data_IF_416505284764
#
_entry.id   IF_416505284764
#
_cell.length_a   1.000
_cell.length_b   1.000
_cell.length_c   1.000
_cell.angle_alpha   90.00
_cell.angle_beta   90.00
_cell.angle_gamma   90.00
#
_symmetry.space_group_name_H-M   'P 1'
#
loop_
_entity.id
_entity.type
_entity.pdbx_description
1 polymer ?
#
# COMPACT_ATOMS: atom_id res chain seq x y z
N UNK A 1 1.11 12.08 0.61
CA UNK A 1 0.44 11.64 1.49
C UNK A 1 -0.67 10.77 0.26
N UNK A 2 -0.84 9.64 0.69
CA UNK A 2 -2.21 8.81 -0.71
C UNK A 2 -3.30 9.53 0.05
N UNK A 3 -4.20 10.08 -0.38
CA UNK A 3 -6.08 10.49 -0.07
C UNK A 3 -6.64 9.70 -1.06
N UNK A 4 -7.69 8.77 -0.26
CA UNK A 4 -8.60 8.21 -1.33
C UNK A 4 -10.20 8.97 -1.18
N UNK A 5 -10.90 9.50 -1.87
CA UNK A 5 -12.21 10.27 -1.69
C UNK A 5 -12.89 8.72 -1.50
N UNK A 6 -13.95 8.61 -0.50
CA UNK A 6 -14.46 7.42 -0.63
C UNK A 6 -15.78 8.11 0.09
N UNK A 7 -16.28 9.06 -0.51
CA UNK A 7 -17.22 10.15 -0.24
C UNK A 7 -17.65 9.89 -1.72
N UNK A 8 -19.23 9.78 -1.70
CA UNK A 8 -20.65 10.22 -3.44
C UNK A 8 -20.15 11.69 -3.92
N UNK A 9 -19.49 12.47 -3.25
CA UNK A 9 -19.22 13.48 -3.61
C UNK A 9 -17.55 14.28 -3.99
N UNK A 10 -17.65 15.24 -4.95
CA UNK A 10 -16.29 15.30 -5.07
C UNK A 10 -15.47 16.45 -3.63
N UNK A 11 -14.60 15.83 -3.42
CA UNK A 11 -13.53 16.36 -2.03
C UNK A 11 -12.47 17.21 -2.55
N UNK A 12 -12.65 18.29 -1.85
CA UNK A 12 -10.94 19.46 -1.40
C UNK A 12 -10.43 19.33 -0.69
N UNK A 13 -9.42 18.94 -0.83
CA UNK A 13 -8.65 19.03 -0.02
C UNK A 13 -7.51 19.83 0.32
N UNK A 14 -7.13 20.48 1.13
CA UNK A 14 -6.12 21.44 1.07
C UNK A 14 -4.29 20.91 1.24
N UNK A 15 -3.80 20.83 0.42
CA UNK A 15 -2.70 20.67 0.14
C UNK A 15 -1.50 22.15 0.63
N UNK A 16 -0.24 21.65 0.76
CA UNK A 16 0.97 22.59 0.35
C UNK A 16 1.20 23.28 -1.07
N UNK A 17 0.48 22.71 -2.25
CA UNK A 17 0.21 23.68 -3.22
C UNK A 17 -0.82 24.01 -3.63
N UNK A 18 -1.47 23.72 -2.28
CA UNK A 18 -3.03 24.81 -2.82
C UNK A 18 -4.18 23.79 -2.53
N UNK A 19 -5.30 23.85 -3.01
CA UNK A 19 -6.74 22.80 -2.98
C UNK A 19 -6.46 21.76 -3.88
N UNK A 20 -6.59 20.16 -3.67
CA UNK A 20 -6.89 18.84 -4.35
C UNK A 20 -8.07 19.18 -4.40
N UNK A 21 -8.50 18.63 -5.54
CA UNK A 21 -10.05 17.98 -5.80
C UNK A 21 -9.30 16.69 -5.80
N UNK A 22 -10.16 15.99 -5.63
CA UNK A 22 -10.38 13.87 -5.59
C UNK A 22 -11.50 13.75 -5.87
N UNK A 23 -11.89 13.11 -6.84
CA UNK A 23 -13.20 12.41 -7.79
C UNK A 23 -13.92 11.31 -6.41
N UNK A 24 -14.99 10.49 -6.55
CA UNK A 24 -15.41 9.66 -5.81
C UNK A 24 -14.99 8.34 -6.59
N UNK A 25 -13.93 7.71 -5.76
CA UNK A 25 -13.49 6.46 -5.48
C UNK A 25 -11.95 7.05 -6.21
N UNK A 26 -11.79 7.78 -6.48
CA UNK A 26 -10.48 8.32 -6.97
C UNK A 26 -9.03 8.47 -5.93
N UNK A 27 -8.01 7.81 -5.96
CA UNK A 27 -6.85 8.29 -5.15
C UNK A 27 -5.62 9.24 -5.58
N UNK A 28 -5.40 10.19 -4.81
CA UNK A 28 -4.25 11.32 -5.14
C UNK A 28 -3.73 11.31 -4.54
N UNK A 29 -2.30 11.43 -4.35
CA UNK A 29 -0.92 12.22 -3.69
C UNK A 29 -1.27 13.49 -3.64
N UNK A 30 -1.29 13.70 -2.43
CA UNK A 30 -1.60 15.16 -1.57
C UNK A 30 -0.01 15.33 -0.55
N UNK A 31 0.82 16.10 -0.79
CA UNK A 31 1.70 16.98 -0.21
C UNK A 31 0.60 17.93 0.81
N UNK A 32 0.57 17.47 2.11
CA UNK A 32 0.09 18.48 3.60
C UNK A 32 0.89 18.89 4.20
N UNK A 33 0.57 20.02 4.69
CA UNK A 33 1.21 20.98 5.51
C UNK A 33 0.33 20.54 7.29
N UNK A 34 0.54 20.97 8.33
CA UNK A 34 0.07 20.50 9.53
C UNK A 34 -0.93 21.21 9.29
N UNK A 35 -1.47 21.90 8.96
CA UNK A 35 -2.96 22.55 9.06
C UNK A 35 -3.76 21.88 7.91
N UNK A 36 -2.87 21.57 6.97
CA UNK A 36 -4.08 20.93 5.73
C UNK A 36 -4.48 18.78 5.81
N UNK A 37 -3.10 18.62 7.20
CA UNK A 37 -3.41 17.45 7.61
C UNK A 37 -4.80 17.30 8.53
N UNK A 38 -4.05 18.20 9.59
CA UNK A 38 -5.18 18.16 10.06
C UNK A 38 -6.93 18.51 10.11
N UNK A 39 -6.94 19.30 9.23
CA UNK A 39 -8.21 19.38 8.48
C UNK A 39 -8.79 18.09 7.42
N UNK A 40 -7.92 17.03 6.95
CA UNK A 40 -8.31 16.36 5.99
C UNK A 40 -8.35 15.44 7.20
N UNK A 41 -7.83 15.38 8.35
CA UNK A 41 -7.84 14.04 9.53
C UNK A 41 -9.55 14.15 9.83
N UNK A 42 -10.40 15.50 9.96
CA UNK A 42 -11.52 15.69 10.13
C UNK A 42 -12.31 15.09 9.12
N UNK A 43 -11.89 15.34 7.77
CA UNK A 43 -13.22 14.32 6.74
C UNK A 43 -12.93 12.74 6.46
N UNK A 44 -12.17 12.33 7.97
CA UNK A 44 -11.59 10.81 8.19
C UNK A 44 -13.22 9.87 7.37
N UNK A 45 -14.48 10.19 7.76
CA UNK A 45 -16.06 9.51 6.98
C UNK A 45 -15.94 9.94 5.34
N UNK A 46 -14.91 10.78 4.65
CA UNK A 46 -15.17 11.26 3.55
C UNK A 46 -13.78 10.39 2.76
N UNK A 47 -12.75 10.65 3.42
CA UNK A 47 -11.34 10.58 2.80
C UNK A 47 -11.03 9.77 3.74
N UNK A 48 -10.10 8.61 2.82
CA UNK A 48 -9.19 7.65 3.40
C UNK A 48 -7.25 8.57 3.67
N UNK A 49 -7.03 8.82 4.11
CA UNK A 49 -5.36 9.48 4.31
C UNK A 49 -4.46 8.56 4.84
N UNK A 50 -3.49 7.59 4.09
CA UNK A 50 -2.75 6.68 4.03
C UNK A 50 -1.15 7.82 4.20
N UNK A 51 -0.36 7.25 5.27
CA UNK A 51 0.96 7.85 5.13
C UNK A 51 1.78 7.21 3.90
N UNK A 52 2.01 7.70 2.52
CA UNK A 52 2.48 6.72 1.44
C UNK A 52 4.27 7.01 2.07
N UNK A 53 4.42 5.76 2.28
CA UNK A 53 5.74 5.50 1.61
C UNK A 53 5.98 5.94 0.17
N UNK A 54 6.71 6.79 -0.42
CA UNK A 54 6.54 7.20 -1.73
C UNK A 54 6.91 5.65 -2.77
N UNK A 55 6.01 5.23 -3.15
CA UNK A 55 5.92 4.24 -4.35
C UNK A 55 4.63 3.27 -4.07
N UNK A 56 3.72 3.06 -4.20
CA UNK A 56 3.02 1.51 -4.74
C UNK A 56 1.92 1.97 -5.48
N UNK A 57 1.10 2.90 -5.95
CA UNK A 57 -0.08 3.33 -6.04
C UNK A 57 -1.41 2.89 -4.93
N UNK A 58 -2.53 3.13 -5.41
CA UNK A 58 -3.73 2.31 -4.77
C UNK A 58 -4.88 1.82 -5.55
N UNK A 59 -4.05 0.18 -6.27
CA UNK A 59 -5.06 -0.65 -5.90
C UNK A 59 -5.28 -1.56 -5.07
N UNK A 60 -6.46 -0.82 -4.20
CA UNK A 60 -7.68 -1.74 -4.37
C UNK A 60 -6.93 -3.56 -3.81
N UNK A 61 -7.23 -4.13 -2.48
CA UNK A 61 -7.57 -5.57 -2.57
C UNK A 61 -6.85 -6.29 -3.37
N UNK A 62 -5.93 -6.47 -2.90
CA UNK A 62 -5.80 -8.17 -2.68
C UNK A 62 -4.43 -8.94 -3.92
N UNK A 63 -3.28 -8.29 -3.57
CA UNK A 63 -2.34 -8.98 -3.54
C UNK A 63 -1.46 -8.39 -3.48
N UNK A 64 -0.67 -8.87 -1.61
CA UNK A 64 0.38 -8.84 -1.04
C UNK A 64 1.80 -8.90 -2.16
N UNK A 65 2.57 -7.58 -2.80
CA UNK A 65 3.43 -7.43 -3.81
C UNK A 65 4.51 -8.84 -3.15
N UNK A 66 5.60 -9.00 -3.62
CA UNK A 66 6.68 -9.51 -3.63
C UNK A 66 7.64 -9.02 -2.56
N UNK A 67 7.68 -7.79 -2.40
CA UNK A 67 8.17 -6.78 -1.71
C UNK A 67 7.41 -6.73 -0.47
N UNK A 68 6.27 -6.89 0.32
CA UNK A 68 5.37 -7.05 1.23
C UNK A 68 5.60 -8.56 2.01
N UNK A 69 5.59 -9.65 0.66
CA UNK A 69 5.79 -10.92 1.54
C UNK A 69 7.39 -11.01 1.62
N UNK A 70 8.43 -10.52 1.07
CA UNK A 70 9.32 -10.37 1.13
C UNK A 70 9.84 -9.58 2.92
N UNK A 71 8.96 -8.43 2.72
CA UNK A 71 9.11 -8.04 4.13
C UNK A 71 8.27 -9.12 5.51
N UNK A 72 6.95 -9.97 5.16
CA UNK A 72 6.79 -10.50 6.13
C UNK A 72 7.99 -11.88 6.31
N UNK A 73 9.09 -12.48 5.61
CA UNK A 73 9.69 -12.96 6.05
C UNK A 73 10.57 -12.19 7.15
N UNK A 74 11.03 -11.13 6.65
CA UNK A 74 11.75 -10.27 8.29
C UNK A 74 10.99 -10.23 9.11
N UNK A 75 9.72 -9.95 8.93
CA UNK A 75 9.38 -9.92 10.22
C UNK A 75 8.77 -11.32 11.68
N UNK A 76 10.31 -11.32 12.36
CA UNK A 76 9.66 -12.07 13.20
C UNK A 76 9.01 -12.51 14.19
N UNK A 77 7.42 -11.53 13.86
CA UNK A 77 6.06 -11.56 14.58
C UNK A 77 5.13 -12.69 13.91
N UNK A 78 5.80 -12.87 11.97
CA UNK A 78 4.72 -13.68 11.57
C UNK A 78 5.06 -14.96 11.32
N UNK A 79 4.24 -15.56 11.19
CA UNK A 79 4.56 -17.50 11.31
C UNK A 79 5.17 -17.68 9.68
N UNK A 80 5.85 -18.85 9.71
CA UNK A 80 6.11 -18.97 8.38
C UNK A 80 5.61 -19.29 7.48
N UNK A 81 4.23 -20.55 7.77
CA UNK A 81 2.68 -20.78 7.51
C UNK A 81 2.20 -19.47 6.32
N UNK A 82 2.08 -18.64 7.32
CA UNK A 82 1.31 -17.34 6.72
C UNK A 82 2.22 -16.30 5.55
N UNK A 83 3.81 -16.52 5.55
CA UNK A 83 4.53 -16.13 4.62
C UNK A 83 4.44 -17.11 3.82
N UNK A 84 4.78 -18.62 3.58
CA UNK A 84 4.65 -19.58 2.55
C UNK A 84 3.66 -19.22 1.90
N UNK A 85 2.26 -18.92 2.45
CA UNK A 85 0.65 -18.97 1.94
C UNK A 85 0.54 -17.60 1.07
N UNK A 86 1.30 -16.81 1.42
CA UNK A 86 1.28 -15.30 0.88
C UNK A 86 2.27 -15.54 -0.56
N UNK A 87 3.50 -16.16 -0.31
CA UNK A 87 4.63 -16.57 -1.21
C UNK A 87 4.05 -17.38 -2.36
N UNK A 88 3.21 -18.40 -1.84
CA UNK A 88 2.77 -19.65 -2.92
C UNK A 88 1.47 -18.72 -3.85
N UNK A 89 1.09 -17.19 -3.27
CA UNK A 89 0.21 -16.71 -4.56
C UNK A 89 0.96 -15.82 -5.30
N UNK A 90 2.11 -16.18 -5.04
CA UNK A 90 2.95 -15.30 -5.89
C UNK A 90 3.94 -16.07 -6.88
N UNK A 91 4.38 -17.00 -6.02
CA UNK A 91 5.22 -17.99 -7.15
C UNK A 91 5.02 -19.00 -7.54
N UNK A 92 3.52 -19.17 -7.12
CA UNK A 92 2.79 -20.51 -7.72
C UNK A 92 3.57 -21.75 -7.37
N UNK A 93 3.40 -22.61 -8.27
CA UNK A 93 3.58 -24.12 -8.28
C UNK A 93 5.65 -24.25 -8.09
N UNK A 94 5.79 -23.23 -8.16
CA UNK A 94 7.27 -22.91 -7.97
C UNK A 94 8.18 -22.73 -6.74
N UNK A 95 7.22 -22.43 -5.81
CA UNK A 95 7.34 -22.06 -4.43
C UNK A 95 7.86 -23.45 -3.50
N UNK A 96 9.14 -22.89 -3.12
CA UNK A 96 9.88 -23.93 -2.17
C UNK A 96 9.52 -23.98 -0.74
N UNK A 97 9.93 -24.53 -0.47
CA UNK A 97 9.49 -25.16 1.08
C UNK A 97 10.02 -24.84 2.29
N UNK A 98 11.67 -23.72 1.92
CA UNK A 98 12.47 -23.58 2.94
C UNK A 98 12.43 -22.17 2.46
N UNK A 99 12.52 -21.24 4.22
CA UNK A 99 12.19 -19.97 4.12
C UNK A 99 13.27 -19.10 2.76
N UNK A 100 14.97 -19.80 2.93
CA UNK A 100 15.68 -18.90 2.59
C UNK A 100 15.19 -19.21 0.75
N UNK A 101 14.91 -20.11 0.82
CA UNK A 101 14.74 -19.96 -1.02
C UNK A 101 13.36 -19.49 -1.13
N UNK A 102 11.99 -19.12 -0.73
CA UNK A 102 11.15 -18.72 -0.66
C UNK A 102 12.01 -16.80 -0.69
N UNK A 103 12.67 -16.14 0.24
CA UNK A 103 12.64 -15.04 -0.13
C UNK A 103 13.89 -14.79 -1.16
N UNK A 104 14.87 -15.82 -1.42
CA UNK A 104 15.08 -15.08 -2.89
C UNK A 104 14.56 -15.66 -4.42
N UNK A 105 13.51 -16.32 -4.13
CA UNK A 105 12.52 -16.39 -5.36
C UNK A 105 11.79 -15.47 -5.36
N UNK A 106 11.90 -14.57 -4.43
CA UNK A 106 10.53 -13.49 -4.08
C UNK A 106 11.75 -12.30 -4.67
N UNK A 107 13.04 -11.91 -4.26
CA UNK A 107 14.01 -11.21 -4.23
C UNK A 107 14.20 -10.92 -6.08
N UNK A 108 14.46 -12.22 -6.84
CA UNK A 108 14.78 -12.08 -8.33
C UNK A 108 13.33 -11.89 -8.40
N UNK A 109 11.96 -12.12 -8.46
CA UNK A 109 10.74 -11.84 -8.80
C UNK A 109 10.11 -10.48 -8.47
N UNK A 110 10.83 -9.86 -7.57
CA UNK A 110 10.78 -8.26 -7.26
C UNK A 110 12.02 -7.50 -8.16
N UNK A 111 12.83 -8.03 -8.46
CA UNK A 111 14.24 -7.80 -9.38
C UNK A 111 14.05 -7.66 -10.70
N UNK A 112 13.67 -8.50 -11.42
CA UNK A 112 13.14 -8.47 -12.75
C UNK A 112 11.66 -7.74 -12.87
N UNK A 113 11.18 -6.63 -13.47
CA UNK A 113 9.90 -6.23 -13.78
C UNK A 113 9.38 -6.77 -14.62
#
# INVERSE_FOLDING_TARGET
>A
MKVTNISKALQGVNGKSGRVFIRPGDTKEVEFDDVGLNQAKRLTKLLSIEKGDAGAAPEGGGVKTAAEVLAMADNSDIPFMSFKSAASKLLGERTPAKKDEIVTALMELATNP
#
